data_IF_609714752840
#
_entry.id   IF_609714752840
#
_cell.length_a   1.000
_cell.length_b   1.000
_cell.length_c   1.000
_cell.angle_alpha   90.00
_cell.angle_beta   90.00
_cell.angle_gamma   90.00
#
_symmetry.space_group_name_H-M   'P 1'
#
loop_
_entity.id
_entity.type
_entity.pdbx_description
1 polymer ?
#
# COMPACT_ATOMS: atom_id res chain seq x y z
N UNK A 1 6.33 -16.22 14.20
CA UNK A 1 5.43 -16.48 14.76
C UNK A 1 4.26 -16.33 13.04
N UNK A 2 3.25 -17.41 12.92
CA UNK A 2 2.68 -17.14 11.61
C UNK A 2 1.80 -16.00 11.83
N UNK A 3 1.44 -15.53 10.68
CA UNK A 3 0.47 -14.55 11.02
C UNK A 3 -0.98 -15.25 11.31
N UNK A 4 -1.54 -14.07 12.30
CA UNK A 4 -2.98 -14.56 13.08
C UNK A 4 -3.80 -14.36 12.15
N UNK A 5 -3.80 -13.08 11.29
CA UNK A 5 -4.97 -13.63 9.85
C UNK A 5 -4.96 -14.71 8.96
N UNK A 6 -5.75 -15.09 8.69
CA UNK A 6 -6.31 -16.22 7.48
C UNK A 6 -5.59 -15.84 6.21
N UNK A 7 -5.99 -14.66 5.89
CA UNK A 7 -5.48 -14.14 4.35
C UNK A 7 -4.93 -13.06 4.70
N UNK A 8 -5.42 -11.68 4.09
CA UNK A 8 -4.86 -9.96 4.51
C UNK A 8 -4.64 -9.68 5.71
N UNK A 9 -3.41 -9.58 5.89
CA UNK A 9 -3.73 -8.58 7.52
C UNK A 9 -3.64 -6.64 7.45
N UNK A 10 -4.47 -6.51 7.94
CA UNK A 10 -4.83 -5.16 7.81
C UNK A 10 -3.86 -4.18 8.28
N UNK A 11 -2.55 -4.71 9.07
CA UNK A 11 -1.99 -4.22 9.70
C UNK A 11 -0.67 -3.89 8.63
N UNK A 12 -0.60 -4.50 7.40
CA UNK A 12 0.30 -4.21 6.04
C UNK A 12 -0.24 -3.03 5.58
N UNK A 13 -1.32 -2.24 5.92
CA UNK A 13 -1.31 -1.36 5.15
C UNK A 13 -1.19 0.19 6.06
N UNK A 14 -0.30 -0.25 6.81
CA UNK A 14 0.58 0.85 7.16
C UNK A 14 1.53 1.55 6.56
N UNK A 15 1.15 2.90 6.20
CA UNK A 15 2.52 3.46 5.58
C UNK A 15 3.98 3.02 5.45
N UNK A 16 4.48 2.94 6.30
CA UNK A 16 6.15 2.05 6.61
C UNK A 16 6.12 0.99 6.83
N UNK A 17 4.97 0.30 6.42
CA UNK A 17 5.23 -1.59 5.85
C UNK A 17 4.81 -1.34 5.01
N UNK A 18 4.23 -0.93 4.02
CA UNK A 18 3.08 -0.71 3.12
C UNK A 18 4.43 -1.34 1.77
N UNK A 19 5.04 -0.46 1.63
CA UNK A 19 6.00 -0.36 0.59
C UNK A 19 6.92 -1.78 0.74
N UNK A 20 7.67 -1.89 1.29
CA UNK A 20 7.85 -3.02 1.84
C UNK A 20 7.50 -4.63 1.81
N UNK A 21 5.86 -4.23 2.29
CA UNK A 21 5.18 -5.40 1.96
C UNK A 21 4.84 -5.82 0.35
N UNK A 22 4.99 -4.43 -0.37
CA UNK A 22 4.32 -4.51 -1.71
C UNK A 22 4.94 -4.76 -2.37
N UNK A 23 6.60 -4.81 -2.21
CA UNK A 23 7.67 -5.01 -3.27
C UNK A 23 8.03 -6.54 -2.70
N UNK A 24 7.99 -7.48 -1.58
CA UNK A 24 8.37 -8.69 -1.20
C UNK A 24 6.90 -9.62 -1.72
N UNK A 25 5.78 -9.08 -1.44
CA UNK A 25 4.64 -9.87 -2.27
C UNK A 25 4.77 -9.81 -3.79
N UNK A 26 5.22 -8.85 -4.61
CA UNK A 26 5.28 -8.55 -6.22
C UNK A 26 6.23 -9.74 -6.20
N UNK A 27 7.26 -9.71 -6.07
CA UNK A 27 8.94 -10.83 -5.65
C UNK A 27 8.43 -12.35 -5.46
N UNK A 28 7.16 -12.81 -4.06
CA UNK A 28 7.59 -13.68 -3.78
C UNK A 28 6.01 -14.50 -4.74
N UNK A 29 5.44 -13.62 -5.50
CA UNK A 29 4.29 -13.95 -6.66
C UNK A 29 5.11 -14.23 -8.00
N UNK A 30 6.13 -13.54 -8.20
CA UNK A 30 7.04 -13.91 -9.29
C UNK A 30 7.72 -15.48 -9.02
N UNK A 31 7.76 -15.39 -8.07
CA UNK A 31 8.76 -17.01 -7.47
C UNK A 31 7.41 -17.70 -6.91
N UNK A 32 6.87 -18.18 -6.91
CA UNK A 32 5.40 -18.61 -7.27
C UNK A 32 5.11 -19.08 -8.74
N UNK A 33 4.97 -18.48 -9.57
CA UNK A 33 4.62 -18.62 -10.69
C UNK A 33 5.96 -19.03 -11.75
N UNK A 34 6.82 -18.60 -11.65
CA UNK A 34 7.95 -18.68 -12.16
C UNK A 34 8.98 -20.28 -13.04
N UNK A 35 8.06 -21.46 -12.08
CA UNK A 35 8.43 -22.90 -12.15
C UNK A 35 7.20 -23.37 -12.74
N UNK A 36 5.89 -22.93 -12.57
CA UNK A 36 4.98 -23.30 -13.61
C UNK A 36 4.79 -22.61 -14.85
N UNK A 37 5.20 -21.61 -15.03
CA UNK A 37 5.33 -20.72 -16.32
C UNK A 37 6.32 -21.44 -17.57
N UNK A 38 7.65 -22.01 -17.10
CA UNK A 38 8.22 -22.60 -18.17
C UNK A 38 7.66 -23.64 -18.85
N UNK A 39 8.29 -23.90 -20.10
CA UNK A 39 10.01 -23.36 -20.49
C UNK A 39 8.79 -22.20 -21.81
N UNK A 40 7.42 -22.01 -22.01
CA UNK A 40 6.44 -21.12 -22.48
C UNK A 40 6.61 -19.69 -21.92
N UNK A 41 6.83 -19.61 -20.98
CA UNK A 41 6.41 -17.82 -20.29
C UNK A 41 7.61 -17.97 -19.05
N UNK A 42 7.86 -17.07 -18.70
CA UNK A 42 8.60 -16.46 -17.93
C UNK A 42 7.65 -14.90 -17.48
N UNK A 43 8.13 -14.72 -15.68
CA UNK A 43 7.50 -13.65 -14.93
C UNK A 43 8.45 -12.69 -15.08
N UNK A 44 8.48 -11.20 -15.23
CA UNK A 44 9.53 -10.04 -14.63
C UNK A 44 8.71 -9.32 -13.84
N UNK A 45 9.48 -8.80 -12.90
CA UNK A 45 9.51 -8.01 -12.23
C UNK A 45 9.83 -6.83 -12.83
N UNK A 46 8.70 -5.65 -12.72
CA UNK A 46 8.81 -4.11 -13.62
C UNK A 46 8.61 -3.27 -12.48
N UNK A 47 9.58 -2.51 -12.20
CA UNK A 47 9.75 -1.16 -10.91
C UNK A 47 9.32 -0.06 -11.86
N UNK A 48 8.19 0.73 -10.98
CA UNK A 48 8.08 1.86 -11.86
C UNK A 48 8.64 2.77 -10.59
N UNK A 49 8.63 4.00 -11.11
CA UNK A 49 9.15 4.91 -9.39
C UNK A 49 7.85 6.18 -10.08
N UNK A 50 7.62 6.59 -9.29
CA UNK A 50 6.37 7.40 -9.02
C UNK A 50 6.67 8.30 -7.34
N UNK A 51 6.40 9.62 -7.09
CA UNK A 51 6.72 10.19 -6.31
C UNK A 51 5.66 10.65 -5.48
N UNK A 52 5.34 11.10 -4.06
CA UNK A 52 4.06 11.47 -3.46
C UNK A 52 4.87 12.25 -2.68
N UNK A 53 3.61 13.00 -2.25
CA UNK A 53 4.05 14.20 -1.61
C UNK A 53 4.09 14.07 0.27
N UNK A 54 4.93 14.73 1.09
CA UNK A 54 4.97 14.05 2.28
C UNK A 54 4.67 15.42 2.83
N UNK A 55 4.08 15.92 4.29
CA UNK A 55 4.53 17.38 4.91
C UNK A 55 5.26 16.82 6.13
N UNK A 56 6.34 17.26 6.04
CA UNK A 56 7.54 17.27 7.17
C UNK A 56 6.94 17.65 8.47
N UNK A 57 6.48 17.46 9.55
CA UNK A 57 5.97 17.92 10.18
C UNK A 57 7.42 17.95 11.72
N UNK A 58 7.60 18.99 12.16
CA UNK A 58 8.59 19.09 12.66
C UNK A 58 9.82 20.43 12.53
N UNK A 59 10.94 20.61 12.92
CA UNK A 59 11.79 21.16 12.61
C UNK A 59 12.75 20.28 11.80
N UNK A 60 13.23 20.92 11.07
CA UNK A 60 14.13 20.05 9.93
C UNK A 60 15.09 19.67 10.50
N UNK A 61 15.75 18.13 9.80
CA UNK A 61 16.75 17.23 10.79
C UNK A 61 17.84 18.13 10.42
N UNK A 62 18.45 18.60 11.76
CA UNK A 62 19.93 18.91 12.16
C UNK A 62 21.26 18.45 11.32
N UNK A 63 21.04 17.09 10.69
CA UNK A 63 21.80 16.77 9.67
C UNK A 63 21.14 16.24 8.54
N UNK A 64 21.79 16.20 7.03
CA UNK A 64 21.32 15.97 5.78
C UNK A 64 22.08 14.64 5.84
N UNK A 65 20.81 13.45 6.29
CA UNK A 65 21.09 12.20 5.59
C UNK A 65 21.64 12.21 3.98
N UNK A 66 23.03 11.66 4.17
CA UNK A 66 23.36 11.96 2.66
C UNK A 66 22.53 10.34 1.72
N UNK A 67 21.80 11.49 0.98
CA UNK A 67 20.87 10.93 0.11
C UNK A 67 22.07 10.40 -1.08
N UNK A 68 22.13 9.25 -1.79
CA UNK A 68 23.37 8.38 -2.23
C UNK A 68 21.89 9.39 -3.97
N UNK A 69 22.30 9.80 -4.78
CA UNK A 69 21.70 9.84 -5.90
C UNK A 69 21.95 8.75 -7.13
N UNK A 70 21.35 8.23 -7.27
CA UNK A 70 21.77 7.21 -8.75
C UNK A 70 21.80 7.84 -10.25
N UNK A 71 21.43 9.11 -9.69
CA UNK A 71 21.11 10.50 -11.23
C UNK A 71 21.98 11.27 -10.72
N UNK A 72 23.58 11.36 -11.49
CA UNK A 72 24.23 12.33 -11.38
C UNK A 72 23.51 14.06 -11.64
N UNK A 73 23.69 14.85 -9.85
CA UNK A 73 23.16 16.13 -10.52
C UNK A 73 24.38 16.98 -11.02
N UNK A 74 24.63 17.53 -12.46
CA UNK A 74 25.60 17.86 -11.85
C UNK A 74 25.64 19.47 -11.57
N UNK A 75 26.37 20.00 -10.29
CA UNK A 75 26.62 21.20 -9.69
C UNK A 75 26.96 21.86 -10.64
N UNK A 76 26.73 23.13 -11.03
CA UNK A 76 27.01 24.06 -11.63
C UNK A 76 27.80 25.15 -10.65
N UNK A 77 28.81 25.61 -11.20
CA UNK A 77 30.23 26.10 -10.51
C UNK A 77 29.10 27.42 -10.65
N UNK A 78 29.26 28.20 -9.36
CA UNK A 78 28.71 29.33 -9.01
C UNK A 78 29.85 30.05 -9.58
N UNK A 79 29.66 31.30 -10.60
CA UNK A 79 30.54 32.20 -10.90
C UNK A 79 31.19 32.89 -9.71
N UNK A 80 32.59 32.94 -9.01
CA UNK A 80 33.14 33.63 -7.93
C UNK A 80 33.08 34.99 -8.78
N UNK A 81 32.00 36.18 -8.70
CA UNK A 81 31.75 37.35 -8.28
C UNK A 81 31.29 37.43 -7.09
N UNK A 82 32.17 38.39 -5.93
CA UNK A 82 31.95 39.20 -5.50
C UNK A 82 30.91 40.49 -5.80
N UNK A 83 29.57 40.38 -5.43
CA UNK A 83 28.95 41.57 -5.27
C UNK A 83 28.44 42.01 -4.24
N UNK A 84 29.52 42.52 -3.76
CA UNK A 84 29.11 43.60 -2.29
C UNK A 84 27.83 44.09 -2.29
N UNK A 85 26.66 43.34 -2.57
CA UNK A 85 25.15 43.73 -2.37
C UNK A 85 24.68 44.68 -1.44
N UNK A 86 23.99 46.24 -0.88
CA UNK A 86 23.90 46.40 -0.20
C UNK A 86 22.54 45.32 1.08
N UNK A 87 22.52 45.23 2.03
CA UNK A 87 21.93 44.05 2.61
C UNK A 87 20.38 45.15 2.98
N UNK A 88 19.61 44.74 1.42
CA UNK A 88 17.93 45.00 2.11
C UNK A 88 17.94 44.50 3.05
N UNK A 89 17.57 45.20 4.07
CA UNK A 89 16.93 45.48 5.63
C UNK A 89 15.30 44.92 5.00
N UNK A 90 14.76 43.95 5.53
CA UNK A 90 13.54 43.85 5.00
C UNK A 90 12.89 44.43 6.28
N UNK A 91 11.80 44.86 6.19
CA UNK A 91 11.20 45.44 7.15
C UNK A 91 10.60 44.95 8.31
N UNK A 92 10.47 43.52 7.81
CA UNK A 92 9.88 42.81 9.08
C UNK A 92 10.30 41.35 8.45
N UNK A 93 10.35 40.38 9.37
CA UNK A 93 10.97 39.25 9.40
C UNK A 93 10.03 38.29 8.72
N UNK A 94 10.83 37.21 7.86
CA UNK A 94 9.83 36.70 6.75
C UNK A 94 9.18 35.53 7.76
N UNK A 95 8.05 35.27 7.30
CA UNK A 95 7.04 34.10 7.71
C UNK A 95 7.96 32.65 7.49
N UNK A 96 7.68 31.76 7.86
CA UNK A 96 8.60 30.05 7.50
C UNK A 96 7.10 29.61 7.58
N UNK A 97 7.35 29.31 5.88
CA UNK A 97 6.29 28.30 5.46
C UNK A 97 6.85 26.89 5.09
N UNK A 98 5.88 26.08 5.42
CA UNK A 98 6.40 24.62 4.84
C UNK A 98 6.00 24.43 3.58
N UNK A 99 6.48 23.94 2.60
CA UNK A 99 6.11 22.94 1.48
C UNK A 99 6.00 21.50 1.43
N UNK A 100 5.30 21.20 0.55
CA UNK A 100 5.31 19.77 0.34
C UNK A 100 6.46 18.98 0.08
N UNK A 101 7.10 18.03 0.62
CA UNK A 101 8.52 17.76 -0.43
C UNK A 101 8.35 15.74 -0.90
N UNK A 102 8.26 16.20 -1.88
CA UNK A 102 8.51 14.61 -2.74
C UNK A 102 9.39 13.79 -2.40
N UNK A 103 8.58 12.58 -2.21
CA UNK A 103 9.38 10.77 -1.98
C UNK A 103 9.26 10.51 -3.28
N UNK A 104 10.24 9.94 -3.50
CA UNK A 104 9.94 8.53 -4.60
C UNK A 104 9.31 7.28 -4.27
N UNK A 105 8.66 6.83 -4.42
CA UNK A 105 7.63 5.48 -4.36
C UNK A 105 8.44 4.79 -5.30
N UNK A 106 8.61 3.77 -5.23
CA UNK A 106 9.01 2.35 -6.21
C UNK A 106 7.70 1.33 -6.39
N UNK A 107 7.33 1.39 -6.98
CA UNK A 107 5.77 0.34 -7.69
C UNK A 107 6.35 -0.89 -8.29
N UNK A 108 5.37 -2.08 -7.70
CA UNK A 108 6.15 -3.06 -8.83
C UNK A 108 5.41 -4.12 -9.26
N UNK A 109 5.32 -4.06 -10.78
CA UNK A 109 4.22 -5.07 -11.32
C UNK A 109 4.81 -6.56 -12.03
N UNK A 110 4.35 -7.25 -11.90
CA UNK A 110 4.69 -8.85 -12.82
C UNK A 110 4.03 -8.98 -13.68
N UNK A 111 4.55 -8.82 -15.05
CA UNK A 111 4.34 -9.03 -16.13
C UNK A 111 4.65 -10.70 -17.01
N UNK A 112 3.87 -10.93 -17.04
CA UNK A 112 3.84 -12.81 -17.66
C UNK A 112 4.41 -12.21 -19.30
N UNK A 113 5.40 -12.36 -19.46
CA UNK A 113 6.26 -12.60 -21.32
C UNK A 113 6.03 -13.96 -21.96
N UNK A 114 6.06 -14.02 -23.13
CA UNK A 114 6.44 -15.15 -24.25
C UNK A 114 7.80 -15.71 -24.21
N UNK A 115 8.36 -16.44 -24.16
CA UNK A 115 9.85 -16.44 -24.16
C UNK A 115 9.90 -16.53 -25.80
N UNK A 116 11.12 -15.36 -26.23
CA UNK A 116 11.39 -15.62 -27.85
C UNK A 116 11.10 -14.47 -28.14
N UNK A 117 9.82 -13.78 -27.85
CA UNK A 117 8.98 -12.74 -28.53
C UNK A 117 8.92 -11.51 -27.29
N UNK A 118 9.04 -11.70 -26.35
CA UNK A 118 8.84 -11.32 -25.32
C UNK A 118 7.60 -10.23 -25.42
N UNK A 119 6.86 -10.70 -25.58
CA UNK A 119 5.11 -10.42 -25.88
C UNK A 119 4.44 -10.41 -24.73
N UNK A 120 3.68 -9.53 -24.28
CA UNK A 120 3.25 -9.54 -22.81
C UNK A 120 1.68 -10.39 -22.67
N UNK A 121 1.32 -10.95 -21.85
CA UNK A 121 0.65 -11.76 -21.91
C UNK A 121 -0.67 -11.76 -20.92
N UNK A 122 -0.09 -11.10 -19.76
CA UNK A 122 -0.35 -10.98 -18.44
C UNK A 122 -0.08 -10.48 -17.89
N UNK A 123 -0.69 -8.95 -17.27
CA UNK A 123 -0.19 -8.39 -16.22
C UNK A 123 -0.68 -7.92 -14.90
N UNK A 124 -0.14 -8.25 -13.96
CA UNK A 124 -0.02 -8.38 -12.52
C UNK A 124 -0.54 -7.18 -11.68
N UNK A 125 -1.18 -6.39 -11.30
CA UNK A 125 -0.81 -4.92 -10.93
C UNK A 125 -1.59 -4.97 -9.38
N UNK A 126 -0.15 -5.16 -8.40
CA UNK A 126 -0.69 -5.36 -6.59
C UNK A 126 -0.72 -3.25 -6.57
N UNK A 127 -2.25 -3.01 -6.40
CA UNK A 127 -2.51 -1.50 -6.21
C UNK A 127 -1.48 -0.79 -4.98
N UNK A 128 -1.37 0.05 -5.44
CA UNK A 128 -1.11 0.92 -4.01
C UNK A 128 -1.41 2.07 -3.47
N UNK A 129 -1.49 2.98 -2.21
CA UNK A 129 -2.32 4.21 -2.15
C UNK A 129 -2.16 5.25 -3.16
N UNK A 130 -1.17 5.40 -3.65
CA UNK A 130 -1.30 6.52 -4.74
C UNK A 130 -2.01 6.08 -5.64
N UNK A 131 -2.06 4.50 -6.25
CA UNK A 131 -3.12 3.85 -7.21
C UNK A 131 -4.73 4.53 -6.97
N UNK A 132 -5.16 4.81 -6.15
CA UNK A 132 -6.14 4.66 -5.10
C UNK A 132 -6.40 6.12 -5.02
N UNK A 133 -5.97 7.41 -5.05
CA UNK A 133 -6.14 8.76 -4.60
C UNK A 133 -5.98 9.72 -5.87
N UNK A 134 -7.71 10.04 -5.51
CA UNK A 134 -7.92 11.12 -7.17
C UNK A 134 -7.21 12.16 -6.74
N UNK A 135 -6.78 12.66 -7.90
CA UNK A 135 -5.77 14.17 -7.97
C UNK A 135 -4.41 13.79 -7.92
N UNK A 136 -4.03 12.76 -7.70
CA UNK A 136 -2.62 12.21 -7.73
C UNK A 136 -2.20 11.75 -8.86
N UNK A 137 -1.38 12.21 -9.62
CA UNK A 137 -0.54 12.12 -10.94
C UNK A 137 -1.15 10.16 -10.96
N UNK A 138 -0.10 9.78 -10.11
CA UNK A 138 -0.13 8.23 -10.25
C UNK A 138 -1.81 7.62 -10.41
N UNK A 139 -2.28 8.12 -9.73
CA UNK A 139 -3.56 7.50 -10.15
C UNK A 139 -4.79 7.65 -11.85
N UNK A 140 -4.21 8.78 -12.08
CA UNK A 140 -4.43 9.03 -13.62
C UNK A 140 -3.51 8.17 -14.36
N UNK A 141 -2.30 8.04 -13.76
CA UNK A 141 -1.38 7.21 -14.78
C UNK A 141 -1.96 5.43 -14.71
N UNK A 142 -2.17 5.14 -13.49
CA UNK A 142 -2.61 4.11 -13.53
C UNK A 142 -4.09 3.91 -14.00
N UNK A 143 -5.30 4.76 -14.43
CA UNK A 143 -5.89 4.44 -14.87
C UNK A 143 -6.25 4.86 -16.12
N UNK A 144 -5.13 5.20 -16.76
CA UNK A 144 -4.56 5.84 -18.36
C UNK A 144 -3.99 3.98 -18.39
N UNK A 145 -2.88 3.77 -17.96
CA UNK A 145 -2.71 1.89 -18.01
C UNK A 145 -3.57 0.68 -18.40
N UNK A 146 -4.50 1.05 -17.05
CA UNK A 146 -5.70 0.07 -16.93
C UNK A 146 -6.29 -0.06 -18.43
N UNK A 147 -6.68 1.23 -18.86
CA UNK A 147 -7.69 0.97 -19.80
C UNK A 147 -6.97 1.15 -21.15
N UNK A 148 -5.71 1.13 -21.41
CA UNK A 148 -4.64 0.58 -22.28
C UNK A 148 -4.72 -1.02 -22.36
N UNK A 149 -4.61 -1.71 -21.33
CA UNK A 149 -4.60 -3.17 -21.23
C UNK A 149 -5.58 -3.89 -21.45
N UNK A 150 -6.82 -3.12 -20.99
CA UNK A 150 -7.75 -3.45 -20.99
C UNK A 150 -8.44 -3.54 -22.91
N UNK A 151 -7.97 -2.68 -23.36
CA UNK A 151 -7.95 -2.80 -25.13
C UNK A 151 -6.81 -3.44 -25.99
N UNK A 152 -5.90 -4.09 -25.19
CA UNK A 152 -4.84 -4.93 -25.74
C UNK A 152 -5.52 -6.26 -25.52
N UNK A 153 -4.58 -7.57 -26.32
CA UNK A 153 -4.98 -8.64 -26.07
C UNK A 153 -3.67 -9.00 -24.90
N UNK A 154 -4.23 -8.33 -23.74
CA UNK A 154 -3.35 -8.89 -22.90
C UNK A 154 -4.32 -9.43 -21.58
N UNK A 155 -4.40 -9.96 -20.58
CA UNK A 155 -4.72 -10.17 -19.72
C UNK A 155 -4.73 -9.52 -18.34
N UNK A 156 -5.34 -8.81 -17.23
CA UNK A 156 -4.88 -7.79 -16.43
C UNK A 156 -5.40 -8.71 -15.13
N UNK A 157 -4.70 -8.71 -14.17
CA UNK A 157 -4.68 -8.76 -12.89
C UNK A 157 -4.85 -7.67 -11.83
N UNK A 158 -5.88 -7.57 -11.34
CA UNK A 158 -5.68 -6.65 -10.11
C UNK A 158 -5.82 -6.92 -8.82
N UNK A 159 -4.61 -6.73 -8.35
CA UNK A 159 -4.75 -7.17 -6.62
C UNK A 159 -4.81 -5.85 -5.88
N UNK A 160 -6.62 -5.40 -5.57
CA UNK A 160 -6.51 -4.53 -4.19
C UNK A 160 -6.49 -4.97 -2.57
N UNK A 161 -5.45 -4.77 -2.22
CA UNK A 161 -5.38 -5.19 -0.41
C UNK A 161 -5.24 -4.11 0.11
N UNK A 162 -6.27 -3.22 -0.06
CA UNK A 162 -5.70 -2.05 0.61
C UNK A 162 -7.83 -1.23 0.86
N UNK A 163 -8.10 -1.33 2.33
CA UNK A 163 -9.22 -0.82 2.13
C UNK A 163 -9.35 0.60 1.86
N UNK A 164 -8.52 1.74 2.09
CA UNK A 164 -8.60 3.25 1.82
C UNK A 164 -8.69 3.10 0.15
N UNK A 165 -8.95 4.55 0.23
CA UNK A 165 -8.86 5.11 -1.07
C UNK A 165 -10.16 4.64 -2.35
N UNK A 166 -10.30 5.49 -3.44
CA UNK A 166 -11.05 5.17 -5.13
C UNK A 166 -10.51 3.76 -4.83
N UNK A 167 -11.37 2.76 -5.87
CA UNK A 167 -11.54 1.83 -6.41
C UNK A 167 -11.52 2.24 -8.11
N UNK A 168 -11.05 1.38 -9.01
CA UNK A 168 -11.31 2.08 -10.36
C UNK A 168 -12.28 1.27 -10.30
N UNK A 169 -13.49 2.22 -11.37
CA UNK A 169 -14.61 1.83 -11.40
C UNK A 169 -15.10 0.34 -12.44
N UNK A 170 -16.03 -0.26 -11.74
CA UNK A 170 -16.94 -1.37 -12.45
C UNK A 170 -18.76 -1.04 -12.35
N UNK A 171 -19.66 -1.55 -13.21
CA UNK A 171 -20.48 -0.81 -13.70
C UNK A 171 -21.43 -1.83 -12.73
N UNK A 172 -21.14 -2.87 -12.29
CA UNK A 172 -21.67 -3.71 -11.03
C UNK A 172 -21.70 -3.28 -9.90
N UNK A 173 -22.65 -3.39 -9.20
CA UNK A 173 -23.20 -3.38 -7.85
C UNK A 173 -21.85 -4.53 -7.04
N UNK A 174 -20.96 -3.71 -6.65
CA UNK A 174 -20.15 -5.19 -5.47
C UNK A 174 -20.73 -5.48 -4.28
N UNK A 175 -20.56 -6.54 -3.76
CA UNK A 175 -20.62 -6.59 -2.00
C UNK A 175 -19.85 -6.09 -1.36
N UNK A 176 -20.15 -5.75 -0.12
CA UNK A 176 -18.97 -5.07 1.05
C UNK A 176 -18.14 -6.04 1.46
N UNK A 177 -16.51 -5.66 0.79
CA UNK A 177 -15.75 -6.28 1.55
C UNK A 177 -14.63 -5.58 1.61
N UNK A 178 -13.33 -5.56 2.79
CA UNK A 178 -12.44 -5.06 2.35
C UNK A 178 -11.35 -4.89 1.06
N UNK A 179 -11.00 -6.09 0.73
CA UNK A 179 -10.06 -6.38 -0.24
C UNK A 179 -10.74 -6.64 -1.34
N UNK A 180 -10.45 -6.74 -2.72
CA UNK A 180 -10.76 -7.06 -4.08
C UNK A 180 -9.95 -7.83 -5.21
N UNK A 181 -10.06 -8.55 -5.52
CA UNK A 181 -9.12 -8.75 -6.81
C UNK A 181 -10.09 -8.69 -7.97
N UNK A 182 -9.41 -8.62 -9.10
CA UNK A 182 -10.16 -8.29 -10.13
C UNK A 182 -9.86 -8.96 -11.91
N UNK A 183 -9.85 -9.54 -12.30
CA UNK A 183 -9.15 -10.27 -13.76
C UNK A 183 -10.25 -9.79 -14.58
N UNK A 184 -9.87 -9.01 -15.54
CA UNK A 184 -9.83 -8.92 -17.38
C UNK A 184 -9.34 -10.15 -18.23
N UNK A 185 -10.21 -10.95 -18.69
CA UNK A 185 -9.48 -11.61 -19.68
C UNK A 185 -9.26 -10.81 -20.92
N UNK A 186 -8.22 -11.33 -22.02
CA UNK A 186 -7.50 -10.51 -23.16
C UNK A 186 -8.94 -10.96 -24.15
N UNK A 187 -9.29 -10.65 -24.84
CA UNK A 187 -10.75 -10.65 -25.76
C UNK A 187 -11.93 -11.19 -25.49
N UNK A 188 -12.04 -10.50 -23.83
CA UNK A 188 -13.25 -10.72 -23.53
C UNK A 188 -13.47 -9.08 -22.80
N UNK A 189 -14.36 -8.76 -24.12
CA UNK A 189 -14.62 -6.94 -23.34
C UNK A 189 -15.80 -6.89 -22.64
N UNK A 190 -16.05 -5.71 -21.90
CA UNK A 190 -16.42 -4.95 -20.80
C UNK A 190 -17.23 -6.29 -19.55
N UNK A 191 -16.19 -6.87 -19.55
CA UNK A 191 -16.22 -7.89 -18.23
C UNK A 191 -15.05 -8.38 -17.56
N UNK A 192 -15.02 -8.42 -16.20
CA UNK A 192 -14.18 -8.48 -15.12
C UNK A 192 -14.70 -9.56 -14.09
N UNK A 193 -13.87 -10.68 -13.80
CA UNK A 193 -13.83 -11.40 -12.96
C UNK A 193 -13.60 -10.86 -11.71
N UNK A 194 -14.40 -11.09 -10.29
CA UNK A 194 -14.24 -10.38 -9.36
C UNK A 194 -14.45 -11.23 -7.79
N UNK A 195 -12.94 -11.28 -6.86
CA UNK A 195 -13.06 -11.65 -5.97
C UNK A 195 -12.83 -11.02 -4.70
N UNK A 196 -14.52 -10.75 -3.99
CA UNK A 196 -14.66 -10.38 -2.84
C UNK A 196 -13.60 -11.07 -1.59
N UNK A 197 -12.44 -10.12 -0.91
CA UNK A 197 -12.16 -10.55 0.12
C UNK A 197 -12.13 -10.41 1.34
N UNK A 198 -12.95 -11.32 1.99
CA UNK A 198 -13.25 -10.71 3.52
C UNK A 198 -12.15 -11.15 4.79
N UNK A 199 -11.92 -10.54 5.91
CA UNK A 199 -11.25 -10.45 6.81
C UNK A 199 -10.73 -12.04 7.48
N UNK A 200 -12.35 -12.62 7.44
CA UNK A 200 -12.11 -13.60 8.17
C UNK A 200 -11.98 -14.54 7.33
N UNK A 201 -11.22 -15.05 5.92
CA UNK A 201 -11.33 -15.52 5.29
C UNK A 201 -9.78 -15.74 4.26
N UNK A 202 -9.33 -17.03 4.50
CA UNK A 202 -8.19 -16.69 3.30
C UNK A 202 -8.42 -16.19 2.07
N UNK A 203 -7.65 -15.17 1.01
CA UNK A 203 -7.90 -15.11 -0.21
C UNK A 203 -7.35 -16.31 -1.26
N UNK A 204 -8.46 -16.16 -2.05
CA UNK A 204 -9.13 -17.64 -2.96
C UNK A 204 -7.88 -17.84 -3.73
N UNK A 205 -7.62 -18.89 -4.80
CA UNK A 205 -6.47 -19.09 -5.14
C UNK A 205 -6.72 -18.27 -6.58
N UNK A 206 -6.26 -17.36 -6.81
CA UNK A 206 -6.40 -16.91 -8.61
C UNK A 206 -6.31 -17.40 -9.44
N UNK A 207 -6.68 -17.35 -10.71
CA UNK A 207 -6.13 -18.29 -12.23
C UNK A 207 -5.37 -16.62 -12.76
N UNK A 208 -4.22 -17.15 -13.06
CA UNK A 208 -3.06 -16.38 -14.22
C UNK A 208 -3.51 -16.53 -15.17
N UNK A 209 -4.60 -16.09 -16.49
CA UNK A 209 -4.21 -16.72 -17.68
C UNK A 209 -3.03 -16.70 -18.79
N UNK A 210 -2.97 -17.56 -19.62
CA UNK A 210 -1.71 -17.68 -20.41
C UNK A 210 -2.64 -17.36 -21.84
N UNK A 211 -1.66 -17.46 -23.08
CA UNK A 211 -2.42 -17.81 -24.26
C UNK A 211 -3.15 -19.07 -24.58
N UNK A 212 -4.16 -18.90 -24.88
CA UNK A 212 -5.15 -20.79 -25.44
C UNK A 212 -3.65 -21.16 -26.29
N UNK A 213 -3.66 -22.35 -25.88
CA UNK A 213 -4.41 -23.16 -25.03
C UNK A 213 -4.02 -23.72 -23.83
N UNK A 214 -2.94 -22.41 -23.62
CA UNK A 214 -2.56 -23.26 -22.44
C UNK A 214 -3.49 -22.99 -21.24
N UNK A 215 -2.99 -23.47 -20.22
CA UNK A 215 -4.26 -23.61 -18.95
C UNK A 215 -3.45 -22.46 -18.12
N UNK A 216 -4.56 -21.66 -17.48
CA UNK A 216 -4.25 -20.73 -16.50
C UNK A 216 -3.79 -21.29 -15.51
N UNK A 217 -2.38 -20.66 -14.78
CA UNK A 217 -1.76 -21.01 -13.45
C UNK A 217 -2.50 -20.62 -12.42
N UNK A 218 -2.44 -21.22 -11.38
CA UNK A 218 -3.34 -20.90 -9.86
C UNK A 218 -2.06 -20.07 -9.31
N UNK A 219 -2.40 -19.16 -8.81
CA UNK A 219 -1.59 -17.85 -8.07
C UNK A 219 -2.04 -18.24 -6.10
N UNK A 220 -1.65 -18.13 -5.40
CA UNK A 220 -2.17 -18.29 -4.08
C UNK A 220 -1.69 -17.55 -3.55
N UNK A 221 -2.11 -15.90 -3.42
CA UNK A 221 -1.77 -14.84 -2.58
C UNK A 221 -1.86 -15.20 -0.69
N UNK A 222 -2.53 -16.00 -0.35
CA UNK A 222 -2.57 -16.05 1.04
C UNK A 222 -1.02 -16.98 1.76
N UNK A 223 -0.55 -17.84 0.88
CA UNK A 223 0.45 -18.52 1.01
C UNK A 223 1.85 -17.65 0.26
N UNK A 224 1.35 -16.54 -0.33
CA UNK A 224 2.63 -15.46 -0.62
C UNK A 224 2.97 -14.31 0.53
N UNK A 225 1.79 -14.31 1.29
CA UNK A 225 1.11 -13.38 1.98
C UNK A 225 1.92 -13.62 3.57
N UNK A 226 1.47 -15.13 3.96
CA UNK A 226 2.07 -16.03 4.68
C UNK A 226 3.12 -15.92 5.44
N UNK A 227 4.27 -16.79 3.70
CA UNK A 227 5.36 -16.64 3.57
C UNK A 227 6.69 -15.40 3.46
N UNK A 228 6.19 -14.34 3.47
CA UNK A 228 6.50 -13.08 3.44
C UNK A 228 6.81 -12.72 5.13
N UNK A 229 5.04 -12.86 5.74
CA UNK A 229 5.29 -12.49 7.12
C UNK A 229 6.29 -13.41 7.92
N UNK A 230 6.50 -13.96 7.77
CA UNK A 230 7.47 -15.69 8.47
C UNK A 230 8.77 -15.15 7.61
N UNK A 231 8.87 -14.78 6.52
CA UNK A 231 10.45 -14.75 6.71
C UNK A 231 11.07 -13.16 6.77
N UNK A 232 10.07 -12.55 6.34
CA UNK A 232 10.90 -11.29 6.48
C UNK A 232 10.72 -10.59 8.20
N UNK A 233 9.91 -11.52 9.34
CA UNK A 233 9.99 -11.31 10.92
C UNK A 233 8.83 -9.70 11.19
N UNK A 234 7.34 -10.36 10.29
CA UNK A 234 6.48 -9.08 10.53
C UNK A 234 6.22 -9.04 12.04
N UNK A 235 5.79 -10.06 12.50
CA UNK A 235 5.68 -10.66 13.64
C UNK A 235 6.03 -9.68 14.98
N UNK A 236 7.79 -9.03 14.78
CA UNK A 236 8.51 -8.50 15.26
C UNK A 236 8.24 -6.69 14.95
N UNK A 237 7.48 -6.55 13.52
CA UNK A 237 7.51 -4.91 13.16
C UNK A 237 6.19 -4.32 13.52
N UNK A 238 4.85 -5.35 13.74
CA UNK A 238 3.85 -5.08 14.19
C UNK A 238 3.70 -5.00 15.23
N UNK A 239 2.77 -4.01 15.74
CA UNK A 239 2.19 -3.84 17.10
C UNK A 239 0.64 -3.75 17.04
N UNK A 240 0.34 -5.42 17.23
CA UNK A 240 -0.96 -6.08 17.58
C UNK A 240 -2.13 -5.29 18.83
N UNK A 241 -1.45 -4.23 19.36
CA UNK A 241 -2.13 -3.17 20.68
C UNK A 241 -2.72 -2.42 19.96
N UNK A 242 -2.20 -1.89 18.94
CA UNK A 242 -2.62 -0.79 18.24
C UNK A 242 -3.99 -1.00 17.27
N UNK A 243 -4.70 -0.09 16.57
CA UNK A 243 -5.20 -0.39 15.84
C UNK A 243 -5.24 -0.13 14.21
N UNK A 244 -5.64 -1.31 13.37
CA UNK A 244 -4.81 -1.37 12.07
C UNK A 244 -5.15 0.08 11.34
N UNK A 245 -4.40 0.11 10.45
CA UNK A 245 -4.37 1.92 9.84
C UNK A 245 -5.53 2.08 9.33
N UNK A 246 -6.19 3.61 9.02
CA UNK A 246 -7.62 4.13 8.79
C UNK A 246 -7.65 3.46 7.07
N UNK A 247 -8.97 2.73 6.94
CA UNK A 247 -10.10 3.90 7.43
C UNK A 247 -10.64 2.86 8.40
N UNK A 248 -11.29 3.08 9.59
CA UNK A 248 -11.81 2.14 10.70
C UNK A 248 -12.36 0.82 9.88
N UNK A 249 -12.44 -0.19 10.60
CA UNK A 249 -12.84 -1.31 10.43
C UNK A 249 -14.47 -1.08 10.43
N UNK A 250 -15.17 -1.56 10.16
CA UNK A 250 -16.46 -2.07 9.93
C UNK A 250 -16.50 -2.85 11.42
N UNK A 251 -17.81 -2.90 11.97
CA UNK A 251 -18.14 -3.18 13.80
C UNK A 251 -17.81 -4.66 13.57
N UNK A 252 -18.07 -5.29 12.60
CA UNK A 252 -18.08 -6.90 12.57
C UNK A 252 -16.56 -7.34 12.57
N UNK A 253 -15.61 -6.56 12.02
CA UNK A 253 -14.78 -7.03 11.46
C UNK A 253 -13.43 -6.20 12.47
N UNK A 254 -13.91 -5.21 13.28
CA UNK A 254 -13.51 -4.84 14.42
C UNK A 254 -13.62 -5.79 15.62
N UNK A 255 -15.15 -6.50 15.78
CA UNK A 255 -14.97 -7.30 16.89
C UNK A 255 -14.17 -8.75 16.32
N UNK A 256 -13.93 -8.96 15.22
CA UNK A 256 -13.53 -10.51 15.22
C UNK A 256 -11.81 -10.01 15.40
N UNK A 257 -11.17 -8.87 15.14
CA UNK A 257 -10.09 -8.61 15.08
C UNK A 257 -9.45 -8.51 16.57
N UNK A 258 -10.58 -7.92 17.72
CA UNK A 258 -10.37 -7.75 19.00
C UNK A 258 -9.88 -9.09 19.30
N UNK A 259 -11.10 -10.12 19.09
CA UNK A 259 -11.22 -11.34 19.83
C UNK A 259 -9.92 -12.26 18.91
N UNK A 260 -9.83 -12.10 17.70
CA UNK A 260 -7.78 -12.93 16.74
C UNK A 260 -6.87 -12.20 17.99
N UNK A 261 -6.85 -11.12 18.26
CA UNK A 261 -5.42 -10.48 18.46
C UNK A 261 -5.64 -10.30 19.95
N UNK A 262 -6.40 -10.91 20.59
CA UNK A 262 -6.99 -11.31 22.09
C UNK A 262 -5.35 -11.90 22.69
N UNK A 263 -5.12 -12.69 21.85
CA UNK A 263 -3.30 -13.69 23.19
C UNK A 263 -2.27 -12.66 22.28
N UNK A 264 -2.21 -11.53 21.63
CA UNK A 264 -1.52 -10.54 21.01
C UNK A 264 -1.65 -9.14 22.03
N UNK A 265 -2.45 -9.68 23.66
CA UNK A 265 -2.27 -8.66 24.46
C UNK A 265 -3.41 -7.18 23.99
N UNK A 266 -3.91 -7.46 22.82
CA UNK A 266 -5.36 -6.37 22.32
C UNK A 266 -6.28 -6.61 23.84
N UNK A 267 -6.48 -4.90 23.63
CA UNK A 267 -7.78 -5.12 24.41
C UNK A 267 -9.05 -4.60 23.54
N UNK A 268 -10.05 -5.11 23.51
CA UNK A 268 -11.74 -4.40 22.97
C UNK A 268 -11.60 -3.00 22.84
N UNK A 269 -12.08 -2.72 21.58
CA UNK A 269 -12.07 -1.25 21.52
C UNK A 269 -13.23 -0.76 22.28
N UNK A 270 -14.08 -1.28 22.79
CA UNK A 270 -15.19 -1.00 23.72
C UNK A 270 -14.98 -1.23 25.44
N UNK A 271 -14.23 -1.98 25.00
CA UNK A 271 -13.06 -1.72 27.04
C UNK A 271 -12.17 -0.55 27.36
N UNK A 272 -11.88 -0.36 25.97
CA UNK A 272 -10.48 0.95 26.01
C UNK A 272 -11.74 2.12 26.02
N UNK A 273 -12.22 2.64 24.89
CA UNK A 273 -13.77 3.45 24.91
C UNK A 273 -14.00 4.11 26.86
N UNK A 274 -14.36 2.62 27.55
CA UNK A 274 -14.82 2.73 28.54
C UNK A 274 -13.84 3.30 30.10
N UNK A 275 -12.57 2.41 29.74
CA UNK A 275 -11.79 3.17 30.93
C UNK A 275 -10.84 4.48 30.18
N UNK A 276 -11.12 4.56 29.22
CA UNK A 276 -10.71 6.11 28.77
C UNK A 276 -11.97 7.72 29.69
N UNK A 277 -13.31 6.77 29.31
CA UNK A 277 -13.95 7.50 29.97
C UNK A 277 -13.60 8.00 31.18
N UNK A 278 -13.38 6.64 32.42
CA UNK A 278 -13.10 6.27 33.67
C UNK A 278 -12.29 7.57 34.38
N UNK A 279 -11.25 7.34 33.38
CA UNK A 279 -10.22 7.98 33.57
C UNK A 279 -9.95 9.63 33.58
N UNK A 280 -11.41 10.16 32.32
CA UNK A 280 -11.64 11.32 32.04
C UNK A 280 -12.23 11.75 33.49
N UNK A 281 -13.68 11.10 33.93
CA UNK A 281 -13.99 11.90 34.57
C UNK A 281 -13.39 11.81 36.08
N UNK A 282 -12.39 10.60 36.51
CA UNK A 282 -11.48 10.49 37.95
C UNK A 282 -10.39 12.03 37.96
N UNK A 283 -10.14 12.31 36.47
CA UNK A 283 -9.34 13.60 36.38
C UNK A 283 -10.14 14.92 36.72
N UNK A 284 -11.44 14.98 35.97
CA UNK A 284 -12.29 16.05 36.13
C UNK A 284 -12.64 16.17 38.19
N UNK A 285 -13.00 15.16 38.94
CA UNK A 285 -13.33 14.98 39.76
C UNK A 285 -12.18 15.30 41.14
N UNK A 286 -11.01 14.72 40.53
CA UNK A 286 -9.98 15.52 41.19
C UNK A 286 -8.96 16.94 41.17
N UNK A 287 -9.92 17.87 39.65
CA UNK A 287 -9.39 19.00 39.42
C UNK A 287 -10.52 19.72 40.42
N UNK A 288 -11.67 19.36 40.40
CA UNK A 288 -12.80 19.98 40.99
C UNK A 288 -12.71 19.82 42.99
N UNK A 289 -12.20 18.94 43.18
CA UNK A 289 -11.66 19.02 44.52
C UNK A 289 -10.77 19.69 44.56
N UNK A 290 -9.66 20.16 44.31
CA UNK A 290 -8.73 21.58 43.88
C UNK A 290 -8.84 22.76 43.91
N UNK A 291 -10.24 23.35 42.96
CA UNK A 291 -10.63 24.11 43.14
C UNK A 291 -11.69 24.26 44.46
N UNK A 292 -12.12 23.60 44.97
CA UNK A 292 -13.22 23.89 46.08
C UNK A 292 -12.62 24.04 47.33
N UNK A 293 -11.24 23.72 47.66
CA UNK A 293 -10.30 23.55 48.31
C UNK A 293 -9.04 24.90 48.76
N UNK A 294 -9.68 25.91 47.42
CA UNK A 294 -8.56 27.15 47.96
C UNK A 294 -9.45 28.23 47.75
#
# INVERSE_FOLDING_TARGET
MPSPFPGMNPYFEHPRIWEDFHANLAAEIQRQLAPRLRPKYYAALTPRVTYDEIIIEGPPPTKPEAIKPDVGIYRAEAPSGSLAGAAVVASSPPIMAQVPVQEPITLHSIEICEVGTDALVTAIEILSPVNKRPGHEAFDEYAKKRRHLMRAPVNLLEIDLLRAGVRMPVLTELPDAPYFIFLHRAFVAGQVEVWPVALQQPIPVVPVPLREPDPDVPLDLTRAIHTIYDELSYDMRIDYKQDPPPPPLAPADQAYVDQLLAPFGRTPKLRRLREDEVEYEAEEAESAEVEAGS
#
